data_IF_805261496286
#
_entry.id   IF_805261496286
#
_cell.length_a   1.000
_cell.length_b   1.000
_cell.length_c   1.000
_cell.angle_alpha   90.00
_cell.angle_beta   90.00
_cell.angle_gamma   90.00
#
_symmetry.space_group_name_H-M   'P 1'
#
loop_
_entity.id
_entity.type
_entity.pdbx_description
1 polymer ?
#
# COMPACT_ATOMS: atom_id res chain seq x y z
N UNK A 1 -11.51 10.11 -9.92
CA UNK A 1 -11.58 10.39 -11.32
C UNK A 1 -11.95 9.41 -12.12
N UNK A 2 -11.07 7.79 -12.46
CA UNK A 2 -11.33 7.39 -14.02
C UNK A 2 -12.61 6.45 -13.14
N UNK A 3 -13.36 6.20 -12.15
CA UNK A 3 -13.63 4.99 -12.12
C UNK A 3 -15.13 5.15 -13.08
N UNK A 4 -15.91 6.78 -12.92
CA UNK A 4 -17.29 6.81 -13.95
C UNK A 4 -16.58 6.48 -15.69
N UNK A 5 -15.61 6.51 -15.63
CA UNK A 5 -14.57 6.34 -17.57
C UNK A 5 -14.72 4.58 -17.67
N UNK A 6 -15.34 3.49 -16.52
CA UNK A 6 -14.78 2.52 -16.88
C UNK A 6 -13.72 1.66 -16.42
N UNK A 7 -12.95 2.92 -15.97
CA UNK A 7 -11.39 2.25 -15.73
C UNK A 7 -10.92 1.49 -14.03
N UNK A 8 -10.84 0.59 -14.15
CA UNK A 8 -10.32 0.18 -12.99
C UNK A 8 -9.20 0.40 -12.66
N UNK A 9 -8.60 0.84 -11.35
CA UNK A 9 -7.17 1.43 -10.75
C UNK A 9 -7.12 0.18 -10.01
N UNK A 10 -6.00 -0.54 -9.81
CA UNK A 10 -5.44 -0.84 -8.41
C UNK A 10 -4.22 -0.95 -8.33
N UNK A 11 -3.84 -0.35 -7.30
CA UNK A 11 -2.49 -0.34 -6.50
C UNK A 11 -1.98 -1.47 -6.01
N UNK A 12 -0.60 -2.00 -6.46
CA UNK A 12 -0.38 -3.75 -6.11
C UNK A 12 1.09 -3.37 -4.94
N UNK A 13 0.79 -3.18 -3.57
CA UNK A 13 2.03 -3.51 -2.79
C UNK A 13 2.69 -4.36 -2.11
N UNK A 14 3.95 -4.68 -2.92
CA UNK A 14 4.43 -6.17 -2.93
C UNK A 14 5.63 -5.44 -1.56
N UNK A 15 6.00 -7.00 -1.00
CA UNK A 15 7.09 -6.86 -0.04
C UNK A 15 8.48 -6.57 -0.82
N UNK A 16 9.50 -7.10 0.09
CA UNK A 16 10.32 -7.14 -0.53
C UNK A 16 10.65 -8.66 -1.28
N UNK A 17 10.52 -8.50 -2.94
CA UNK A 17 10.35 -9.56 -3.55
C UNK A 17 11.46 -10.10 -4.26
N UNK A 18 12.33 -11.36 -4.53
CA UNK A 18 12.69 -11.78 -5.16
C UNK A 18 12.82 -11.20 -6.44
N UNK A 19 13.43 -10.22 -7.15
CA UNK A 19 13.77 -9.41 -8.57
C UNK A 19 15.43 -9.29 -8.72
N UNK A 20 15.80 -8.88 -9.76
CA UNK A 20 17.04 -8.86 -10.34
C UNK A 20 17.27 -7.43 -9.70
N UNK A 21 16.38 -6.59 -9.10
CA UNK A 21 16.66 -5.09 -7.92
C UNK A 21 17.91 -5.41 -7.07
N UNK A 22 17.67 -6.23 -6.38
CA UNK A 22 18.79 -5.90 -5.60
C UNK A 22 20.48 -6.40 -5.79
N UNK A 23 20.10 -7.18 -6.69
CA UNK A 23 21.89 -7.28 -7.50
C UNK A 23 22.08 -6.03 -8.47
N UNK A 24 21.02 -5.32 -8.75
CA UNK A 24 21.34 -3.95 -9.25
C UNK A 24 21.69 -3.00 -8.58
N UNK A 25 21.14 -2.81 -7.20
CA UNK A 25 21.73 -1.95 -6.04
C UNK A 25 22.79 -2.45 -5.15
N UNK A 26 23.72 -3.50 -5.82
CA UNK A 26 24.18 -3.93 -4.86
C UNK A 26 24.41 -4.60 -3.76
N UNK A 27 23.11 -4.68 -3.54
CA UNK A 27 23.04 -5.17 -1.85
C UNK A 27 22.67 -6.52 -1.94
N UNK A 28 23.12 -7.17 -0.86
CA UNK A 28 23.92 -8.47 -0.43
C UNK A 28 22.49 -9.15 0.25
N UNK A 29 21.89 -10.13 -0.70
CA UNK A 29 20.84 -11.05 -0.82
C UNK A 29 20.89 -12.14 0.58
N UNK A 30 22.18 -11.80 1.24
CA UNK A 30 22.54 -12.79 2.03
C UNK A 30 22.14 -11.86 3.52
N UNK A 31 21.72 -10.49 3.29
CA UNK A 31 21.32 -9.85 4.15
C UNK A 31 20.54 -8.90 4.58
N UNK A 32 19.31 -10.16 3.29
CA UNK A 32 18.15 -9.65 3.37
C UNK A 32 16.78 -10.72 4.06
N UNK A 33 16.18 -9.81 4.48
CA UNK A 33 15.12 -11.09 5.30
C UNK A 33 14.20 -11.72 4.05
N UNK A 34 13.56 -12.94 4.59
CA UNK A 34 12.83 -13.47 3.43
C UNK A 34 12.06 -13.03 2.40
N UNK A 35 12.45 -13.41 1.14
CA UNK A 35 11.58 -12.35 0.26
C UNK A 35 10.66 -13.56 -0.40
N UNK A 36 9.41 -12.87 -0.92
CA UNK A 36 8.44 -13.35 -1.68
C UNK A 36 9.09 -13.98 -3.15
N UNK A 37 8.23 -14.94 -3.27
CA UNK A 37 8.88 -15.56 -4.70
C UNK A 37 8.00 -14.71 -5.75
N UNK A 38 8.20 -14.50 -6.85
CA UNK A 38 7.84 -13.50 -7.76
C UNK A 38 6.28 -13.90 -8.60
N UNK A 39 6.08 -15.46 -8.39
CA UNK A 39 4.95 -15.99 -8.94
C UNK A 39 3.82 -15.76 -7.80
N UNK A 40 4.02 -16.06 -6.81
CA UNK A 40 3.23 -15.71 -5.49
C UNK A 40 2.73 -14.56 -5.01
N UNK A 41 3.55 -13.33 -5.61
CA UNK A 41 3.40 -12.14 -5.79
C UNK A 41 2.56 -12.01 -6.96
N UNK A 42 2.94 -12.05 -7.90
CA UNK A 42 1.54 -12.32 -9.34
C UNK A 42 0.26 -12.68 -9.39
N UNK A 43 0.56 -13.59 -8.57
CA UNK A 43 -0.99 -14.67 -7.92
C UNK A 43 -1.61 -13.98 -7.17
N UNK A 44 -0.73 -13.59 -6.42
CA UNK A 44 -1.76 -13.12 -5.00
C UNK A 44 -2.61 -11.59 -5.97
N UNK A 45 -1.68 -10.73 -6.65
CA UNK A 45 -2.16 -9.50 -7.03
C UNK A 45 -3.34 -9.56 -7.91
N UNK A 46 -3.30 -10.63 -9.25
CA UNK A 46 -4.55 -11.16 -9.81
C UNK A 46 -5.51 -11.62 -9.29
N UNK A 47 -5.13 -12.54 -8.40
CA UNK A 47 -6.84 -12.57 -7.66
C UNK A 47 -7.45 -10.97 -6.93
N UNK A 48 -6.59 -10.40 -7.29
CA UNK A 48 -6.97 -9.13 -6.24
C UNK A 48 -7.33 -8.07 -6.96
N UNK A 49 -7.07 -8.36 -8.53
CA UNK A 49 -7.49 -7.73 -10.00
C UNK A 49 -9.11 -8.11 -10.38
N UNK A 50 -8.92 -9.10 -10.39
CA UNK A 50 -10.23 -10.21 -10.45
C UNK A 50 -11.35 -10.13 -9.78
N UNK A 51 -10.76 -9.75 -8.07
CA UNK A 51 -11.72 -9.07 -7.23
C UNK A 51 -12.28 -7.89 -7.38
N UNK A 52 -11.73 -6.91 -8.28
CA UNK A 52 -11.64 -5.49 -8.64
C UNK A 52 -11.07 -4.92 -7.35
N UNK A 53 -10.15 -5.71 -6.11
CA UNK A 53 -9.63 -4.80 -5.59
C UNK A 53 -9.03 -3.37 -5.64
N UNK A 54 -9.60 -2.62 -5.35
CA UNK A 54 -8.38 -1.52 -5.09
C UNK A 54 -7.09 -1.32 -4.61
N UNK A 55 -6.31 -1.88 -3.73
CA UNK A 55 -5.50 -1.49 -2.89
C UNK A 55 -4.88 -3.20 -2.31
N UNK A 56 -4.25 -3.51 -3.30
CA UNK A 56 -3.88 -5.21 -3.11
C UNK A 56 -2.45 -5.39 -1.93
N UNK A 57 -2.25 -6.21 -1.21
CA UNK A 57 -1.37 -5.89 -0.19
C UNK A 57 -1.04 -7.84 -0.10
N UNK A 58 -0.22 -7.96 -0.87
CA UNK A 58 -0.01 -9.58 -1.20
C UNK A 58 0.60 -9.91 0.14
N UNK A 59 1.22 -9.11 1.24
CA UNK A 59 2.03 -9.87 2.02
C UNK A 59 1.06 -9.57 3.46
N UNK A 60 0.24 -8.65 3.57
CA UNK A 60 -0.85 -8.09 4.56
C UNK A 60 -1.57 -9.26 5.22
N UNK A 61 -1.46 -9.75 6.22
CA UNK A 61 -2.15 -10.99 7.04
C UNK A 61 -3.71 -10.36 7.10
N UNK A 62 -3.61 -8.95 7.57
CA UNK A 62 -4.96 -8.81 8.31
C UNK A 62 -5.35 -7.62 7.55
N UNK A 63 -6.59 -7.47 6.34
CA UNK A 63 -6.89 -6.92 5.63
C UNK A 63 -7.65 -5.28 6.96
N UNK A 64 -8.42 -5.90 7.99
CA UNK A 64 -8.24 -4.58 9.14
C UNK A 64 -7.70 -3.65 9.43
N UNK A 65 -6.43 -3.92 9.25
CA UNK A 65 -5.18 -3.23 9.52
C UNK A 65 -4.98 -2.22 8.46
N UNK A 66 -5.26 -2.43 7.26
CA UNK A 66 -5.54 -0.80 6.21
C UNK A 66 -6.63 -1.00 5.66
N UNK A 67 -7.53 -1.04 6.11
CA UNK A 67 -9.09 -0.38 6.77
C UNK A 67 -9.04 0.52 8.03
N UNK A 68 -8.56 0.06 8.71
CA UNK A 68 -8.28 1.38 9.90
C UNK A 68 -7.64 2.17 9.82
N UNK A 69 -6.15 2.23 9.39
CA UNK A 69 -5.28 3.21 8.63
C UNK A 69 -5.96 4.30 7.61
N UNK A 70 -6.81 3.59 5.81
CA UNK A 70 -7.77 4.63 5.87
C UNK A 70 -8.79 5.12 6.41
N UNK A 71 -9.48 4.90 7.67
CA UNK A 71 -10.83 5.36 8.30
C UNK A 71 -9.44 6.23 8.95
N UNK A 72 -8.43 6.29 9.93
CA UNK A 72 -7.89 6.95 10.62
C UNK A 72 -7.43 8.50 9.23
N UNK A 73 -6.94 8.23 8.38
CA UNK A 73 -6.43 9.17 7.07
C UNK A 73 -7.62 10.14 7.08
N UNK A 74 -9.14 9.48 6.51
CA UNK A 74 -9.78 10.57 6.16
C UNK A 74 -10.50 11.09 7.52
N UNK A 75 -10.25 10.63 8.59
CA UNK A 75 -10.67 11.36 10.04
C UNK A 75 -10.25 12.56 10.47
N UNK A 76 -9.12 12.94 9.91
CA UNK A 76 -8.36 13.59 9.73
C UNK A 76 -8.67 14.83 8.70
N UNK A 77 -8.92 14.64 7.83
CA UNK A 77 -9.48 15.60 6.67
C UNK A 77 -10.28 16.94 7.12
N UNK A 78 -11.06 16.67 7.59
CA UNK A 78 -12.23 17.87 8.54
C UNK A 78 -11.08 18.61 9.37
N UNK A 79 -10.12 18.17 9.96
CA UNK A 79 -9.56 18.97 10.96
C UNK A 79 -8.50 19.63 10.43
N UNK A 80 -8.40 19.60 8.76
CA UNK A 80 -7.24 20.58 8.11
C UNK A 80 -8.22 21.82 7.56
N UNK A 81 -9.47 21.98 7.61
CA UNK A 81 -10.13 22.90 7.28
C UNK A 81 -10.50 24.19 8.49
N UNK A 82 -9.48 24.55 9.01
CA UNK A 82 -9.36 25.93 10.25
C UNK A 82 -8.23 26.40 9.70
N UNK A 83 -8.86 27.56 9.81
CA UNK A 83 -8.11 29.55 9.46
C UNK A 83 -7.07 29.55 10.97
N UNK A 84 -7.37 29.01 12.07
CA UNK A 84 -6.89 28.81 13.49
C UNK A 84 -5.70 28.31 13.93
N UNK A 85 -4.24 28.78 14.16
CA UNK A 85 -3.37 28.15 14.49
C UNK A 85 -3.54 26.94 15.67
N UNK A 86 -3.58 25.64 15.73
CA UNK A 86 -3.68 24.47 16.58
C UNK A 86 -2.94 25.45 17.95
N UNK A 87 -3.57 25.06 18.93
CA UNK A 87 -3.44 25.92 20.28
C UNK A 87 -2.06 24.80 20.92
N UNK A 88 -1.97 23.17 20.45
CA UNK A 88 -0.74 23.54 20.95
C UNK A 88 0.78 24.10 20.40
N UNK A 89 0.30 25.31 19.72
CA UNK A 89 1.59 26.19 18.96
C UNK A 89 0.93 27.35 19.20
N UNK A 90 0.37 28.09 20.60
CA UNK A 90 -0.02 29.03 21.27
C UNK A 90 0.71 28.81 22.57
N UNK A 91 1.49 29.92 22.43
CA UNK A 91 2.50 29.77 24.12
C UNK A 91 1.31 30.65 25.53
#
# INVERSE_FOLDING_TARGET
ELKDHGVHVQAVLPSATKTEIWERSGIDLSQVPPLMDVNDLVDAALIGFDRKETITIPVLKDENQWNNFEKSRITLLPNFSSADVAQRYKN
#
